data_IF_436808016727
#
_entry.id   IF_436808016727
#
_cell.length_a   1.000
_cell.length_b   1.000
_cell.length_c   1.000
_cell.angle_alpha   90.00
_cell.angle_beta   90.00
_cell.angle_gamma   90.00
#
_symmetry.space_group_name_H-M   'P 1'
#
loop_
_entity.id
_entity.type
_entity.pdbx_description
1 polymer ?
#
# COMPACT_ATOMS: atom_id res chain seq x y z
N UNK A 1 -3.33 -20.75 32.20
CA UNK A 1 -3.58 -22.14 30.89
C UNK A 1 -3.91 -23.41 31.76
N UNK A 2 -5.10 -23.96 32.82
CA UNK A 2 -5.21 -24.64 33.01
C UNK A 2 -4.91 -26.38 31.98
N UNK A 3 -4.23 -27.14 31.88
CA UNK A 3 -4.47 -28.30 31.45
C UNK A 3 -4.53 -29.95 32.27
N UNK A 4 -6.10 -29.80 32.50
CA UNK A 4 -6.64 -30.81 33.56
C UNK A 4 -5.87 -32.76 32.89
N UNK A 5 -6.04 -33.59 33.21
CA UNK A 5 -4.91 -34.53 32.90
C UNK A 5 -6.72 -34.76 31.78
N UNK A 6 -6.43 -35.64 30.69
CA UNK A 6 -7.59 -36.01 30.07
C UNK A 6 -8.19 -37.08 30.01
N UNK A 7 -8.10 -37.98 31.23
CA UNK A 7 -8.11 -39.49 31.65
C UNK A 7 -8.78 -38.95 32.66
N UNK A 8 -9.47 -38.30 33.52
CA UNK A 8 -9.82 -38.12 34.93
C UNK A 8 -11.48 -36.69 34.68
N UNK A 9 -12.85 -37.39 34.90
CA UNK A 9 -13.67 -36.58 35.33
C UNK A 9 -13.78 -34.66 36.20
N UNK A 10 -14.54 -33.70 35.74
CA UNK A 10 -14.51 -32.69 36.71
C UNK A 10 -14.16 -32.74 38.13
N UNK A 11 -14.78 -33.89 38.69
CA UNK A 11 -14.27 -33.85 39.84
C UNK A 11 -13.13 -34.67 40.21
N UNK A 12 -12.60 -35.27 38.89
CA UNK A 12 -10.79 -36.28 39.66
C UNK A 12 -11.62 -37.63 39.06
N UNK A 13 -12.51 -38.10 39.20
CA UNK A 13 -12.69 -39.90 39.20
C UNK A 13 -12.51 -40.15 37.36
N UNK A 14 -11.96 -40.82 37.46
CA UNK A 14 -11.44 -41.76 36.17
C UNK A 14 -12.34 -41.77 35.07
N UNK A 15 -12.92 -41.68 33.95
CA UNK A 15 -13.81 -41.34 33.26
C UNK A 15 -14.29 -42.71 32.39
N UNK A 16 -15.21 -42.96 32.32
CA UNK A 16 -15.95 -44.10 31.48
C UNK A 16 -15.17 -44.69 30.63
N UNK A 17 -14.81 -46.09 30.81
CA UNK A 17 -13.95 -46.43 28.96
C UNK A 17 -15.04 -45.91 27.77
N UNK A 18 -16.15 -46.21 27.45
CA UNK A 18 -16.94 -45.53 26.51
C UNK A 18 -16.83 -44.31 26.28
N UNK A 19 -16.80 -43.50 27.34
CA UNK A 19 -15.88 -41.91 27.34
C UNK A 19 -14.68 -41.71 26.73
N UNK A 20 -14.25 -42.26 27.12
CA UNK A 20 -12.46 -42.09 26.79
C UNK A 20 -12.25 -42.63 25.51
N UNK A 21 -13.15 -43.57 25.07
CA UNK A 21 -13.02 -44.06 23.01
C UNK A 21 -13.84 -42.88 22.36
N UNK A 22 -15.02 -42.40 22.80
CA UNK A 22 -15.57 -41.23 22.14
C UNK A 22 -14.63 -40.05 22.01
N UNK A 23 -14.00 -39.74 23.14
CA UNK A 23 -13.15 -38.22 23.42
C UNK A 23 -12.05 -38.86 22.38
N UNK A 24 -11.72 -39.57 22.61
CA UNK A 24 -10.10 -39.89 22.09
C UNK A 24 -10.56 -40.11 19.91
N UNK A 25 -11.81 -40.32 20.19
CA UNK A 25 -12.34 -40.24 18.57
C UNK A 25 -12.75 -38.95 17.98
N UNK A 26 -13.24 -38.51 18.51
CA UNK A 26 -13.43 -36.30 18.49
C UNK A 26 -12.01 -36.15 18.60
N UNK A 27 -10.76 -36.43 19.51
CA UNK A 27 -10.02 -35.96 19.40
C UNK A 27 -8.90 -35.80 17.85
N UNK A 28 -9.34 -36.98 17.69
CA UNK A 28 -8.84 -37.42 16.42
C UNK A 28 -9.29 -36.88 14.98
N UNK A 29 -11.07 -36.93 15.45
CA UNK A 29 -11.55 -35.87 14.18
C UNK A 29 -11.14 -34.60 14.70
N UNK A 30 -10.51 -33.71 15.19
CA UNK A 30 -10.67 -32.38 15.72
C UNK A 30 -9.22 -31.84 15.02
N UNK A 31 -8.29 -33.01 15.02
CA UNK A 31 -7.00 -32.90 14.18
C UNK A 31 -7.03 -33.29 13.19
N UNK A 32 -8.00 -33.89 12.18
CA UNK A 32 -8.41 -33.72 11.25
C UNK A 32 -9.02 -33.04 10.48
N UNK A 33 -9.69 -32.04 11.49
CA UNK A 33 -10.60 -30.85 11.12
C UNK A 33 -9.68 -29.75 10.94
N UNK A 34 -8.65 -29.70 11.79
CA UNK A 34 -7.89 -28.71 11.83
C UNK A 34 -6.43 -28.59 11.01
N UNK A 35 -6.02 -29.66 10.48
CA UNK A 35 -5.41 -30.41 9.24
C UNK A 35 -6.00 -29.24 7.94
N UNK A 36 -7.49 -29.92 7.90
CA UNK A 36 -8.31 -29.73 6.66
C UNK A 36 -8.41 -28.16 6.70
N UNK A 37 -8.31 -27.28 7.69
CA UNK A 37 -8.67 -25.66 7.95
C UNK A 37 -7.16 -25.39 7.72
N UNK A 38 -6.48 -25.56 7.59
CA UNK A 38 -5.00 -25.33 7.40
C UNK A 38 -4.43 -25.52 5.89
N UNK A 39 -4.70 -26.79 5.51
CA UNK A 39 -4.80 -26.61 3.98
C UNK A 39 -5.96 -26.02 3.28
N UNK A 40 -7.20 -25.53 3.56
CA UNK A 40 -7.90 -24.70 2.91
C UNK A 40 -7.33 -23.14 2.98
N UNK A 41 -6.94 -22.84 4.02
CA UNK A 41 -6.15 -21.63 4.18
C UNK A 41 -5.38 -21.43 3.56
N UNK A 42 -3.97 -22.37 3.36
CA UNK A 42 -3.08 -22.05 2.35
C UNK A 42 -3.85 -22.15 0.82
N UNK A 43 -4.38 -22.95 0.43
CA UNK A 43 -5.22 -23.21 -1.19
C UNK A 43 -5.81 -21.82 -1.25
N UNK A 44 -6.63 -21.28 -0.32
CA UNK A 44 -6.98 -19.88 -0.55
C UNK A 44 -6.00 -18.82 -0.82
N UNK A 45 -5.02 -18.87 0.05
CA UNK A 45 -3.89 -18.28 -0.21
C UNK A 45 -2.82 -18.21 -1.62
N UNK A 46 -2.50 -19.22 -1.96
CA UNK A 46 -2.14 -20.02 -2.89
C UNK A 46 -3.38 -19.34 -4.72
N UNK A 47 -4.56 -19.87 -3.87
CA UNK A 47 -5.21 -18.81 -5.47
C UNK A 47 -5.63 -16.92 -5.28
N UNK A 48 -4.48 -16.69 -4.82
CA UNK A 48 -4.58 -15.03 -4.70
C UNK A 48 -3.61 -14.63 -5.62
N UNK A 49 -4.14 -13.66 -6.47
CA UNK A 49 -2.81 -13.22 -7.43
C UNK A 49 -1.72 -12.42 -7.31
N UNK A 50 -0.48 -12.14 -7.57
CA UNK A 50 -0.31 -11.18 -6.62
C UNK A 50 -0.20 -9.56 -7.39
N UNK A 51 -0.06 -10.01 -8.90
CA UNK A 51 -0.55 -8.89 -9.61
C UNK A 51 -2.06 -8.24 -9.02
N UNK A 52 -3.38 -8.80 -8.95
CA UNK A 52 -4.16 -7.92 -8.01
C UNK A 52 -3.51 -7.23 -7.01
N UNK A 53 -3.35 -7.80 -5.98
CA UNK A 53 -2.82 -7.25 -5.02
C UNK A 53 -2.16 -6.22 -4.91
N UNK A 54 -1.34 -6.00 -6.16
CA UNK A 54 -0.80 -4.48 -5.94
C UNK A 54 -1.77 -3.48 -7.05
N UNK A 55 -2.48 -4.19 -7.96
CA UNK A 55 -3.43 -3.26 -8.13
C UNK A 55 -4.70 -2.84 -7.14
N UNK A 56 -4.49 -3.34 -6.31
CA UNK A 56 -5.46 -3.02 -5.28
C UNK A 56 -5.07 -2.07 -4.26
N UNK A 57 -3.52 -1.71 -4.00
CA UNK A 57 -2.64 -0.99 -3.25
C UNK A 57 -2.56 -0.19 -4.38
N UNK A 58 -1.77 0.55 -5.63
CA UNK A 58 -2.01 1.18 -6.32
C UNK A 58 -3.36 2.10 -6.43
N UNK A 59 -4.73 1.33 -6.38
CA UNK A 59 -6.32 1.83 -6.18
C UNK A 59 -6.28 2.87 -4.95
N UNK A 60 -5.93 1.94 -3.85
CA UNK A 60 -5.75 3.16 -2.67
C UNK A 60 -5.02 4.10 -2.44
N UNK A 61 -3.78 4.50 -3.15
CA UNK A 61 -2.81 5.20 -3.31
C UNK A 61 -3.45 6.13 -4.43
N UNK A 62 -4.30 6.24 -5.65
CA UNK A 62 -4.48 6.78 -6.47
C UNK A 62 -5.78 7.38 -5.53
N UNK A 63 -6.30 6.98 -4.35
CA UNK A 63 -7.55 7.33 -3.85
C UNK A 63 -6.84 8.69 -3.10
N UNK A 64 -5.99 8.28 -2.04
CA UNK A 64 -5.07 9.04 -1.30
C UNK A 64 -4.88 10.00 -1.65
N UNK A 65 -3.83 9.98 -3.40
CA UNK A 65 -2.74 11.34 -3.54
C UNK A 65 -3.21 11.82 -4.69
N UNK A 66 -4.68 12.15 -4.50
CA UNK A 66 -5.42 12.53 -5.67
C UNK A 66 -5.77 14.30 -5.13
N UNK A 67 -5.17 14.57 -5.85
CA UNK A 67 -5.24 16.37 -5.41
C UNK A 67 -6.39 17.52 -6.28
N UNK A 68 -6.96 16.96 -7.01
CA UNK A 68 -8.34 17.45 -7.60
C UNK A 68 -9.54 16.93 -6.64
N UNK A 69 -9.80 15.34 -6.30
CA UNK A 69 -10.55 15.14 -5.45
C UNK A 69 -10.59 14.65 -3.79
N UNK A 70 -11.05 15.38 -2.79
CA UNK A 70 -10.91 15.02 -2.09
C UNK A 70 -11.03 13.43 -1.18
N UNK A 71 -10.39 12.70 -0.78
CA UNK A 71 -9.97 11.57 -0.44
C UNK A 71 -11.71 11.17 -0.26
N UNK A 72 -12.01 10.23 -0.78
CA UNK A 72 -13.01 9.82 -0.21
C UNK A 72 -13.45 8.95 1.41
N UNK A 73 -12.49 8.67 1.84
CA UNK A 73 -12.16 8.27 3.14
C UNK A 73 -11.44 8.95 4.13
N UNK A 74 -11.47 8.42 5.34
CA UNK A 74 -10.42 9.23 6.62
C UNK A 74 -8.73 8.04 5.87
N UNK A 75 -7.70 9.18 5.89
CA UNK A 75 -6.53 8.39 5.79
C UNK A 75 -6.43 7.10 6.49
N UNK A 76 -6.33 7.10 7.90
CA UNK A 76 -6.59 6.09 8.53
C UNK A 76 -6.57 4.88 8.57
N UNK A 77 -7.93 4.88 7.83
CA UNK A 77 -8.35 3.91 6.86
C UNK A 77 -7.71 3.33 5.77
N UNK A 78 -7.45 4.38 4.67
CA UNK A 78 -6.51 4.14 3.58
C UNK A 78 -5.78 3.20 3.93
N UNK A 79 -4.64 3.32 4.77
CA UNK A 79 -3.49 2.84 5.67
C UNK A 79 -3.66 1.40 5.97
N UNK A 80 -4.79 1.45 6.62
CA UNK A 80 -5.05 0.34 7.49
C UNK A 80 -5.47 -0.94 6.05
N UNK A 81 -6.35 -0.63 5.56
CA UNK A 81 -6.38 -1.45 3.94
C UNK A 81 -4.90 -1.77 3.26
N UNK A 82 -4.21 -0.40 3.33
CA UNK A 82 -2.79 -1.21 2.73
C UNK A 82 -2.68 -1.70 3.28
N UNK A 83 -1.93 -1.53 4.94
CA UNK A 83 -1.19 -2.57 5.50
C UNK A 83 -1.79 -3.96 5.48
N UNK A 84 -3.49 -4.10 5.09
CA UNK A 84 -3.66 -5.34 5.44
C UNK A 84 -3.50 -6.19 3.99
N UNK A 85 -3.30 -5.52 3.14
CA UNK A 85 -3.01 -5.89 1.81
C UNK A 85 -1.73 -6.36 1.45
N UNK A 86 -0.48 -5.80 2.02
CA UNK A 86 0.64 -5.44 2.28
C UNK A 86 0.78 -7.06 3.44
N UNK A 87 0.05 -7.27 4.31
CA UNK A 87 0.34 -8.14 4.87
C UNK A 87 -0.03 -9.87 4.45
N UNK A 88 -0.86 -9.74 3.81
CA UNK A 88 -1.75 -10.44 2.34
C UNK A 88 -0.17 -10.68 1.61
N UNK A 89 -0.01 -9.75 0.77
CA UNK A 89 1.40 -10.13 0.27
C UNK A 89 2.47 -10.53 0.54
N UNK A 90 3.24 -10.40 1.65
CA UNK A 90 3.91 -11.11 2.73
C UNK A 90 3.85 -12.27 2.53
N UNK A 91 2.63 -12.89 3.09
CA UNK A 91 2.07 -14.36 3.54
C UNK A 91 2.03 -14.72 1.97
N UNK A 92 1.62 -14.48 0.73
CA UNK A 92 2.08 -14.92 -0.57
C UNK A 92 3.05 -15.20 -0.55
N UNK A 93 4.24 -14.27 -0.75
CA UNK A 93 5.99 -14.29 -0.96
C UNK A 93 6.47 -15.15 -0.19
N UNK A 94 6.44 -15.49 1.05
CA UNK A 94 6.80 -16.16 1.83
C UNK A 94 6.07 -17.73 1.56
N UNK A 95 4.94 -17.93 0.39
CA UNK A 95 5.04 -19.21 -0.14
C UNK A 95 5.41 -19.49 -1.42
N UNK A 96 5.46 -18.13 -1.79
CA UNK A 96 6.50 -18.15 -3.03
C UNK A 96 8.29 -18.49 -3.16
N UNK A 97 8.41 -17.81 -1.88
CA UNK A 97 9.84 -18.56 -1.77
C UNK A 97 10.04 -19.73 -1.44
N UNK A 98 9.28 -19.90 -0.78
CA UNK A 98 9.64 -21.77 -0.39
C UNK A 98 9.06 -22.59 -1.15
N UNK A 99 8.28 -22.34 -2.24
CA UNK A 99 7.48 -23.41 -3.24
C UNK A 99 7.98 -23.39 -4.63
N UNK A 100 7.93 -22.07 -5.09
CA UNK A 100 8.61 -21.43 -6.46
C UNK A 100 9.36 -20.07 -6.40
N UNK A 101 11.03 -20.09 -6.72
CA UNK A 101 11.97 -19.30 -6.23
C UNK A 101 12.17 -17.81 -7.26
N UNK A 102 11.60 -18.51 -8.84
CA UNK A 102 11.21 -17.96 -9.58
C UNK A 102 10.07 -16.50 -9.78
N UNK A 103 8.66 -17.50 -9.34
CA UNK A 103 7.79 -16.71 -9.40
C UNK A 103 7.59 -15.37 -8.17
N UNK A 104 8.78 -15.75 -6.82
CA UNK A 104 8.92 -14.90 -5.76
C UNK A 104 9.84 -13.77 -6.38
N UNK A 105 10.74 -13.75 -7.18
CA UNK A 105 11.77 -12.82 -7.89
C UNK A 105 10.58 -11.84 -8.91
N UNK A 106 9.88 -12.40 -9.53
CA UNK A 106 8.71 -11.60 -10.09
C UNK A 106 7.73 -10.66 -9.49
N UNK A 107 7.73 -11.48 -7.91
CA UNK A 107 7.10 -10.18 -7.13
C UNK A 107 7.77 -9.57 -6.85
N UNK A 108 9.35 -9.95 -6.36
CA UNK A 108 9.59 -8.52 -5.91
C UNK A 108 10.29 -7.09 -7.13
N UNK A 109 10.48 -8.04 -8.15
CA UNK A 109 10.20 -6.80 -9.36
C UNK A 109 8.57 -5.79 -9.36
N UNK A 110 7.29 -6.92 -9.44
CA UNK A 110 6.28 -6.03 -9.22
C UNK A 110 6.60 -5.03 -8.07
N UNK A 111 6.89 -5.80 -6.62
CA UNK A 111 7.04 -4.46 -5.69
C UNK A 111 7.61 -3.25 -5.76
N UNK A 112 8.68 -3.49 -6.28
CA UNK A 112 9.86 -2.61 -6.92
C UNK A 112 8.68 -0.98 -7.77
N UNK A 113 8.41 -1.97 -8.76
CA UNK A 113 7.90 -0.82 -9.83
C UNK A 113 6.78 -0.08 -9.08
N UNK A 114 5.68 -0.91 -8.09
CA UNK A 114 4.99 -0.56 -7.60
C UNK A 114 5.62 0.97 -6.68
N UNK A 115 6.74 0.87 -5.97
CA UNK A 115 6.95 1.41 -4.76
C UNK A 115 7.43 2.62 -5.59
N UNK A 116 8.12 2.14 -7.09
CA UNK A 116 8.42 3.50 -7.48
C UNK A 116 7.27 4.48 -8.16
N UNK A 117 6.11 3.40 -8.52
CA UNK A 117 5.35 4.24 -9.00
C UNK A 117 4.26 5.42 -7.89
N UNK A 118 4.14 4.42 -6.71
CA UNK A 118 3.92 5.53 -5.61
C UNK A 118 4.32 6.75 -5.07
N UNK A 119 6.03 6.01 -5.34
CA UNK A 119 6.86 7.74 -4.83
C UNK A 119 6.70 8.96 -6.15
N UNK A 120 6.59 8.51 -7.57
CA UNK A 120 6.26 9.61 -8.25
C UNK A 120 4.79 9.81 -7.72
N UNK A 121 3.76 9.63 -7.61
CA UNK A 121 2.71 9.86 -7.51
C UNK A 121 2.64 11.32 -5.99
N UNK A 122 3.38 10.51 -5.30
CA UNK A 122 3.60 11.55 -4.17
C UNK A 122 4.19 13.04 -4.04
N UNK A 123 5.14 12.54 -4.66
CA UNK A 123 6.03 13.67 -5.19
C UNK A 123 5.35 14.43 -6.30
N UNK A 124 4.34 14.03 -7.10
CA UNK A 124 3.52 15.12 -7.94
C UNK A 124 2.28 15.75 -6.92
N UNK A 125 1.78 15.15 -6.02
CA UNK A 125 0.73 14.90 -5.47
C UNK A 125 0.87 16.43 -4.12
N UNK A 126 2.26 16.09 -4.09
CA UNK A 126 2.87 17.10 -2.51
C UNK A 126 3.39 18.46 -3.39
N UNK A 127 3.76 18.11 -4.94
CA UNK A 127 4.31 19.66 -6.01
C UNK A 127 2.90 20.50 -6.00
N UNK A 128 1.81 19.41 -6.29
CA UNK A 128 0.44 20.45 -6.62
C UNK A 128 0.33 21.14 -5.63
N UNK A 129 0.06 20.68 -4.65
CA UNK A 129 -0.40 20.92 -3.13
C UNK A 129 0.15 22.60 -2.71
N UNK A 130 1.94 22.04 -3.20
CA UNK A 130 2.65 23.48 -2.83
C UNK A 130 2.26 24.50 -3.96
N UNK A 131 2.19 24.36 -4.97
CA UNK A 131 2.06 24.74 -5.61
C UNK A 131 0.26 26.30 -5.69
N UNK A 132 -0.52 24.86 -5.14
CA UNK A 132 -1.77 25.63 -4.81
C UNK A 132 -1.58 26.26 -3.65
N UNK A 133 -0.37 26.38 -2.76
CA UNK A 133 0.12 27.28 -1.85
C UNK A 133 0.44 28.50 -2.04
N UNK A 134 1.39 28.44 -3.14
CA UNK A 134 1.81 30.04 -3.39
C UNK A 134 1.26 30.86 -3.89
N UNK A 135 1.43 31.85 -3.24
CA UNK A 135 0.61 33.17 -4.13
C UNK A 135 1.00 33.98 -4.90
N UNK A 136 0.63 34.48 -5.50
CA UNK A 136 1.20 35.38 -6.75
C UNK A 136 2.73 35.98 -6.24
N UNK A 137 2.43 36.96 -5.12
CA UNK A 137 3.47 37.80 -4.92
C UNK A 137 4.91 37.21 -4.68
N UNK A 138 4.81 36.15 -3.93
CA UNK A 138 5.85 35.10 -3.43
C UNK A 138 6.60 34.31 -4.37
N UNK A 139 6.42 34.51 -6.15
CA UNK A 139 6.85 33.77 -7.02
C UNK A 139 8.25 34.91 -7.45
N UNK A 140 9.25 34.38 -7.43
CA UNK A 140 10.29 35.54 -7.36
C UNK A 140 11.04 35.66 -8.87
N UNK A 141 10.62 36.78 -9.46
CA UNK A 141 10.98 37.28 -10.91
C UNK A 141 12.16 37.09 -10.87
N UNK A 142 12.40 36.71 -12.91
CA UNK A 142 13.65 36.34 -12.95
C UNK A 142 14.62 38.16 -12.93
N UNK A 143 15.54 37.99 -12.27
CA UNK A 143 16.34 39.27 -12.51
C UNK A 143 16.86 39.47 -14.22
N UNK A 144 16.00 40.32 -14.57
CA UNK A 144 16.71 40.96 -15.27
C UNK A 144 18.53 41.62 -15.72
N UNK A 145 19.28 40.58 -16.61
CA UNK A 145 20.76 40.70 -16.17
C UNK A 145 20.71 42.44 -16.06
N UNK A 146 21.44 42.75 -15.55
CA UNK A 146 21.91 44.51 -15.51
C UNK A 146 23.07 44.41 -16.21
N UNK A 147 22.82 44.40 -17.86
CA UNK A 147 23.79 45.10 -18.50
C UNK A 147 24.73 46.36 -18.00
N UNK A 148 25.68 46.94 -18.30
CA UNK A 148 26.50 47.93 -17.76
C UNK A 148 25.16 49.03 -18.10
N UNK A 149 25.25 50.23 -17.64
CA UNK A 149 24.50 51.94 -18.19
C UNK A 149 25.30 51.86 -19.66
N UNK A 150 24.01 51.70 -20.72
CA UNK A 150 23.92 52.22 -21.71
C UNK A 150 24.10 53.77 -21.59
N UNK A 151 25.47 54.18 -21.86
CA UNK A 151 25.84 55.36 -21.95
C UNK A 151 24.96 56.10 -22.68
N UNK A 152 24.12 57.44 -22.12
CA UNK A 152 23.78 58.46 -23.34
C UNK A 152 24.41 58.36 -24.74
N UNK A 153 24.01 58.71 -25.29
CA UNK A 153 24.06 59.51 -26.79
C UNK A 153 22.63 59.48 -27.75
N UNK A 154 21.91 59.12 -28.32
CA UNK A 154 21.77 59.45 -29.67
C UNK A 154 20.69 60.68 -29.34
N UNK A 155 20.52 61.66 -29.94
CA UNK A 155 19.61 62.63 -30.29
C UNK A 155 19.35 62.05 -31.70
N UNK A 156 17.69 62.18 -31.76
CA UNK A 156 16.86 62.75 -33.52
C UNK A 156 15.76 61.14 -33.50
N UNK A 157 14.93 61.76 -33.15
CA UNK A 157 13.76 61.14 -33.55
C UNK A 157 12.76 61.83 -34.00
N UNK A 158 12.53 62.75 -34.65
CA UNK A 158 11.66 63.59 -34.93
C UNK A 158 10.70 62.84 -35.94
N UNK A 159 9.57 62.27 -35.14
CA UNK A 159 8.39 61.53 -35.32
C UNK A 159 7.52 62.75 -35.79
N UNK A 160 7.25 63.10 -36.87
CA UNK A 160 6.06 63.70 -38.32
C UNK A 160 5.30 63.00 -37.79
N UNK A 161 3.93 63.04 -37.79
CA UNK A 161 2.88 62.56 -37.53
C UNK A 161 1.74 63.36 -38.69
N UNK A 162 1.71 62.82 -39.60
CA UNK A 162 0.39 63.87 -40.56
C UNK A 162 -0.86 63.17 -40.16
N UNK A 163 -1.94 64.12 -39.55
CA UNK A 163 -3.00 64.10 -39.78
C UNK A 163 -3.79 63.86 -41.36
N UNK A 164 -4.49 63.10 -41.10
CA UNK A 164 -5.40 62.42 -42.19
C UNK A 164 -6.91 61.57 -41.43
#
# INVERSE_FOLDING_TARGET
MGGRNISTTKNGKFMNPTDQARKEARKKELRKNKKTRLLVRQSVLKGKNPRGLINEMEHLDRMEYDPVNPAPYNIKVLQEKRKKIKETWDRVYRLYSKDEPESATQMDTLLAEYERARAQLITWFESVKETQRVTIDEIPMPELPSGPPASSDVSGLSTDYPEV
#
